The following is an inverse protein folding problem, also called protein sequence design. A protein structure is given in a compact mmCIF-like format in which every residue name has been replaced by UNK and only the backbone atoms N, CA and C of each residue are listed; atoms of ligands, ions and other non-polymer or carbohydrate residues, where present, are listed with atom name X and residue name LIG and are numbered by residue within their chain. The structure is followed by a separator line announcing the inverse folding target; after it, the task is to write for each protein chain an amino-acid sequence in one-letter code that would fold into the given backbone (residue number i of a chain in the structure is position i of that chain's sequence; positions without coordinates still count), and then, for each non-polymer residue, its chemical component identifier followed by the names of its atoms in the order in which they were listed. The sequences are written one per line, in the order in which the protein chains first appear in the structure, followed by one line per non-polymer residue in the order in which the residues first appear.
data_IF_628848487147
#
_entry.id   IF_628848487147
#
_cell.length_a   1.000
_cell.length_b   1.000
_cell.length_c   1.000
_cell.angle_alpha   90.00
_cell.angle_beta   90.00
_cell.angle_gamma   90.00
#
_symmetry.space_group_name_H-M   'P 1'
#
loop_
_entity.id
_entity.type
_entity.pdbx_description
1 polymer ?
#
# COMPACT_ATOMS: atom_id res chain seq x y z
N UNK A 1 16.56 19.80 -5.47
CA UNK A 1 16.37 18.52 -3.90
C UNK A 1 16.14 17.55 -5.42
N UNK A 2 17.13 16.35 -4.93
CA UNK A 2 16.29 15.09 -6.21
C UNK A 2 15.34 14.73 -5.16
N UNK A 3 14.28 14.53 -5.80
CA UNK A 3 13.06 13.86 -5.23
C UNK A 3 13.60 12.36 -5.57
N UNK A 4 13.69 11.51 -4.90
CA UNK A 4 14.04 9.84 -4.66
C UNK A 4 12.57 9.05 -4.45
N UNK A 5 12.21 8.74 -5.47
CA UNK A 5 10.86 7.95 -5.61
C UNK A 5 10.85 7.06 -5.10
N UNK A 6 10.09 6.56 -4.17
CA UNK A 6 10.00 5.29 -3.77
C UNK A 6 9.39 4.57 -4.30
N UNK A 7 9.39 3.03 -5.07
CA UNK A 7 9.17 2.29 -5.40
C UNK A 7 8.32 1.13 -3.99
N UNK A 8 7.41 0.53 -4.78
CA UNK A 8 6.73 -0.61 -3.96
C UNK A 8 6.04 -1.59 -4.69
N UNK A 9 6.12 -2.99 -4.27
CA UNK A 9 5.27 -4.17 -4.86
C UNK A 9 4.09 -4.48 -4.05
N UNK A 10 2.97 -4.04 -4.65
CA UNK A 10 1.86 -4.37 -4.60
C UNK A 10 1.16 -4.98 -4.85
N UNK A 11 0.80 -6.42 -4.29
CA UNK A 11 -0.04 -7.56 -4.37
C UNK A 11 -1.42 -8.33 -3.45
N UNK A 12 -2.26 -7.17 -4.22
CA UNK A 12 -3.47 -7.22 -3.58
C UNK A 12 -5.08 -7.74 -4.40
N UNK A 13 -5.27 -8.49 -3.43
CA UNK A 13 -6.39 -9.61 -4.43
C UNK A 13 -7.92 -8.62 -4.08
N UNK A 14 -8.40 -7.90 -4.12
CA UNK A 14 -9.75 -6.98 -4.05
C UNK A 14 -10.90 -8.33 -4.27
N UNK A 15 -11.40 -8.35 -2.96
CA UNK A 15 -12.16 -9.26 -2.72
C UNK A 15 -13.77 -8.49 -2.70
N UNK A 16 -14.20 -7.21 -2.74
CA UNK A 16 -14.72 -6.56 -2.43
C UNK A 16 -15.07 -5.90 -1.14
N UNK A 17 -15.01 -4.24 -1.26
CA UNK A 17 -15.45 -3.57 -0.37
C UNK A 17 -14.49 -3.07 0.66
N UNK A 18 -13.60 -1.97 0.70
CA UNK A 18 -13.39 -0.98 1.40
C UNK A 18 -12.40 -1.20 2.26
N UNK A 19 -11.62 -2.47 1.64
CA UNK A 19 -10.39 -3.05 2.50
C UNK A 19 -8.98 -2.45 2.40
N UNK A 20 -9.14 -2.24 3.83
CA UNK A 20 -8.12 -1.54 4.19
C UNK A 20 -6.70 -2.82 4.12
N UNK A 21 -5.21 -2.77 3.44
CA UNK A 21 -4.75 -3.42 3.45
C UNK A 21 -3.07 -2.46 3.38
N UNK A 22 -1.83 -2.85 3.96
CA UNK A 22 -0.50 -2.27 4.32
C UNK A 22 0.10 -2.86 2.78
N UNK A 23 0.82 -1.68 2.59
CA UNK A 23 1.70 -1.62 1.49
C UNK A 23 3.08 -1.54 2.60
N UNK A 24 4.30 -2.38 2.14
CA UNK A 24 5.13 -3.02 2.36
C UNK A 24 6.56 -2.61 1.78
N UNK A 25 7.41 -2.01 2.39
CA UNK A 25 8.92 -2.21 1.65
C UNK A 25 9.76 -3.47 1.51
N UNK A 26 10.77 -2.51 0.67
CA UNK A 26 11.45 -4.63 0.63
C UNK A 26 11.80 -5.39 1.83
N UNK A 27 11.88 -4.88 3.39
CA UNK A 27 12.24 -5.53 4.05
C UNK A 27 11.06 -6.11 4.69
N UNK A 28 9.54 -5.95 4.16
CA UNK A 28 8.60 -6.68 4.35
C UNK A 28 7.52 -5.38 5.40
N UNK A 29 8.48 -4.31 6.33
CA UNK A 29 7.83 -3.80 6.76
C UNK A 29 6.97 -2.93 6.47
N UNK A 30 6.02 -1.89 7.13
CA UNK A 30 4.97 -1.47 6.51
C UNK A 30 5.11 0.12 6.59
N UNK A 31 5.12 0.26 5.21
CA UNK A 31 5.58 1.96 4.95
C UNK A 31 4.79 2.77 4.87
N UNK A 32 3.09 1.83 4.62
CA UNK A 32 2.20 3.27 4.43
C UNK A 32 0.64 2.28 4.70
N UNK A 33 -0.37 2.31 5.34
CA UNK A 33 -1.46 1.59 5.52
C UNK A 33 -2.79 2.43 4.69
N UNK A 34 -2.82 1.38 4.05
CA UNK A 34 -4.14 1.95 2.80
C UNK A 34 -5.65 2.14 3.61
N UNK A 35 -6.48 2.94 3.41
CA UNK A 35 -7.87 2.78 3.90
C UNK A 35 -8.69 3.14 2.86
N UNK A 36 -9.19 2.54 2.22
CA UNK A 36 -10.56 2.25 1.36
C UNK A 36 -11.87 2.64 2.32
N UNK A 37 -12.49 3.66 1.49
CA UNK A 37 -13.96 3.95 1.76
C UNK A 37 -14.90 3.64 0.51
N UNK A 38 -15.95 2.95 0.66
CA UNK A 38 -17.31 2.89 -0.14
C UNK A 38 -17.99 3.77 -0.28
N UNK A 39 -17.92 5.13 0.30
CA UNK A 39 -19.27 6.34 0.41
C UNK A 39 -18.04 7.27 -0.19
#
# INVERSE_FOLDING_TARGET
MEVLMKTFLVKQKFRLGGERFAIKDDRGEIAYQVEGSFF
#
